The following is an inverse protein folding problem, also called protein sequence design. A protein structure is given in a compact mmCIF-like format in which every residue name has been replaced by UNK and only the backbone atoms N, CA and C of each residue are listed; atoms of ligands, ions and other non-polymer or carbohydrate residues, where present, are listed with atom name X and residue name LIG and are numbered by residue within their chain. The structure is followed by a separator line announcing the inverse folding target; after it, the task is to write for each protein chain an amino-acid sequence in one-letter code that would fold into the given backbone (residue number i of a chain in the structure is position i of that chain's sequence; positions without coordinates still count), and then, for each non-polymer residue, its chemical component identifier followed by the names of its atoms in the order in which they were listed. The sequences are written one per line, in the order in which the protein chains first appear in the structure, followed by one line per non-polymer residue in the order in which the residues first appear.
data_IF_509541372798
#
_entry.id   IF_509541372798
#
_cell.length_a   1.000
_cell.length_b   1.000
_cell.length_c   1.000
_cell.angle_alpha   90.00
_cell.angle_beta   90.00
_cell.angle_gamma   90.00
#
_symmetry.space_group_name_H-M   'P 1'
#
loop_
_entity.id
_entity.type
_entity.pdbx_description
1 polymer ?
#
# COMPACT_ATOMS: atom_id res chain seq x y z
N UNK A 1 36.92 6.25 -2.99
CA UNK A 1 36.26 4.98 -3.54
C UNK A 1 35.30 4.17 -3.00
N UNK A 2 35.35 3.99 -1.40
CA UNK A 2 34.22 3.49 -0.49
C UNK A 2 33.25 4.14 -0.23
N UNK A 3 32.61 5.07 -0.97
CA UNK A 3 31.54 5.89 -0.80
C UNK A 3 30.63 5.65 -1.64
N UNK A 4 31.37 5.19 -2.58
CA UNK A 4 30.46 4.65 -4.05
C UNK A 4 30.02 3.14 -3.63
N UNK A 5 30.96 2.08 -3.39
CA UNK A 5 30.07 0.88 -3.01
C UNK A 5 29.14 1.00 -2.07
N UNK A 6 29.62 1.91 -1.19
CA UNK A 6 28.33 1.71 0.49
C UNK A 6 27.36 2.40 -0.18
N UNK A 7 26.86 3.57 -1.63
CA UNK A 7 26.00 3.94 -2.31
C UNK A 7 25.32 2.40 -3.09
N UNK A 8 25.95 2.04 -3.76
CA UNK A 8 25.49 0.91 -4.55
C UNK A 8 25.31 -0.49 -3.81
N UNK A 9 25.30 -0.77 -2.51
CA UNK A 9 25.03 -1.58 -1.42
C UNK A 9 23.69 -1.00 -0.91
N UNK A 10 23.31 0.60 -0.34
CA UNK A 10 22.37 0.57 -0.33
C UNK A 10 21.27 0.70 -1.36
N UNK A 11 21.38 1.37 -2.53
CA UNK A 11 20.76 1.33 -3.88
C UNK A 11 19.95 -0.43 -3.72
N UNK A 12 21.34 -0.93 -3.94
CA UNK A 12 20.36 -2.36 -4.27
C UNK A 12 19.46 -2.87 -2.77
N UNK A 13 19.48 -2.73 -2.09
CA UNK A 13 18.87 -2.93 -0.43
C UNK A 13 17.38 -1.93 -0.68
N UNK A 14 17.80 -0.63 -1.08
CA UNK A 14 16.45 -0.19 -1.51
C UNK A 14 15.66 -0.70 -2.54
N UNK A 15 16.19 -1.13 -3.28
CA UNK A 15 15.42 -1.95 -4.61
C UNK A 15 14.64 -3.00 -4.38
N UNK A 16 15.21 -4.10 -2.95
CA UNK A 16 14.61 -5.00 -2.76
C UNK A 16 13.39 -4.54 -2.11
N UNK A 17 13.60 -3.61 -1.04
CA UNK A 17 12.73 -2.98 -0.44
C UNK A 17 11.09 -2.51 -1.32
N UNK A 18 11.69 -1.81 -2.01
CA UNK A 18 10.64 -0.97 -3.13
C UNK A 18 9.75 -1.92 -3.80
N UNK A 19 10.23 -3.20 -3.70
CA UNK A 19 9.70 -4.24 -4.87
C UNK A 19 8.90 -4.87 -3.95
N UNK A 20 9.31 -5.30 -2.71
CA UNK A 20 8.35 -6.08 -1.19
C UNK A 20 7.06 -4.91 -0.88
N UNK A 21 7.56 -3.54 -0.58
CA UNK A 21 6.44 -2.74 -0.78
C UNK A 21 5.60 -2.56 -1.56
N UNK A 22 5.67 -2.72 -3.11
CA UNK A 22 5.10 -2.70 -4.28
C UNK A 22 3.93 -4.08 -3.88
N UNK A 23 4.20 -4.97 -3.67
CA UNK A 23 3.95 -6.42 -3.55
C UNK A 23 3.00 -6.27 -1.99
N UNK A 24 2.91 -5.50 -1.62
CA UNK A 24 2.08 -5.34 -0.11
C UNK A 24 1.42 -4.50 -0.39
N UNK A 25 1.27 -3.35 -1.04
CA UNK A 25 0.49 -1.74 -1.50
C UNK A 25 -0.81 -2.80 -2.71
N UNK A 26 -0.22 -3.36 -3.68
CA UNK A 26 -1.20 -4.16 -4.58
C UNK A 26 -1.78 -5.28 -4.05
N UNK A 27 -1.53 -5.93 -2.75
CA UNK A 27 -2.30 -7.34 -2.42
C UNK A 27 -2.96 -6.46 -1.11
N UNK A 28 -2.68 -5.31 -0.37
CA UNK A 28 -3.94 -4.60 0.42
C UNK A 28 -4.84 -3.77 -0.53
N UNK A 29 -4.07 -3.42 -1.74
CA UNK A 29 -5.36 -2.38 -2.53
C UNK A 29 -6.40 -3.58 -2.81
N UNK A 30 -6.37 -4.72 -3.39
CA UNK A 30 -6.58 -5.79 -4.09
C UNK A 30 -7.51 -6.49 -2.62
N UNK A 31 -7.13 -6.49 -1.23
CA UNK A 31 -8.31 -6.99 -0.58
C UNK A 31 -9.56 -5.75 0.08
N UNK A 32 -8.79 -4.70 0.07
CA UNK A 32 -9.46 -2.94 0.35
C UNK A 32 -10.57 -3.30 -0.82
N UNK A 33 -10.04 -2.84 -2.12
CA UNK A 33 -11.34 -3.40 -3.77
C UNK A 33 -12.48 -4.51 -2.98
N UNK A 34 -11.82 -5.49 -3.10
CA UNK A 34 -13.01 -6.67 -3.14
C UNK A 34 -13.82 -6.29 -1.92
N UNK A 35 -13.38 -5.86 -0.49
CA UNK A 35 -14.23 -5.63 0.71
C UNK A 35 -15.15 -4.37 0.29
N UNK A 36 -14.84 -3.23 -0.27
CA UNK A 36 -15.44 -2.37 -0.74
C UNK A 36 -16.30 -2.31 -1.61
N UNK A 37 -16.48 -3.63 -2.66
CA UNK A 37 -17.36 -3.94 -3.59
C UNK A 37 -18.23 -4.65 -2.86
N UNK A 38 -17.81 -5.78 -2.13
CA UNK A 38 -18.81 -6.25 -1.43
C UNK A 38 -19.86 -5.44 -0.54
N UNK A 39 -19.15 -4.47 -0.09
CA UNK A 39 -20.10 -2.94 0.85
C UNK A 39 -21.49 -2.67 0.33
N UNK A 40 -20.32 -2.27 -1.22
CA UNK A 40 -21.81 -1.41 -1.95
C UNK A 40 -22.53 -2.54 -2.58
N UNK A 41 -22.07 -3.79 -2.94
CA UNK A 41 -23.01 -4.94 -3.07
C UNK A 41 -23.92 -5.07 -2.28
N UNK A 42 -23.49 -5.35 -0.67
CA UNK A 42 -24.71 -5.83 0.12
C UNK A 42 -25.17 -4.47 0.29
N UNK A 43 -25.00 -2.83 0.13
CA UNK A 43 -26.03 -2.41 -0.23
C UNK A 43 -26.96 -2.12 -0.91
N UNK A 44 -26.56 -2.36 -2.41
CA UNK A 44 -27.94 -2.87 -3.00
C UNK A 44 -28.48 -3.89 -2.79
N UNK A 45 -28.57 -4.98 -2.43
CA UNK A 45 -29.00 -6.43 -2.51
C UNK A 45 -30.10 -6.41 -1.52
N UNK A 46 -29.51 -5.40 -0.03
CA UNK A 46 -30.31 -5.89 1.35
C UNK A 46 -30.79 -4.42 1.42
N UNK A 47 -32.25 -3.85 1.64
CA UNK A 47 -32.80 -2.94 1.92
C UNK A 47 -32.07 -2.96 3.77
N UNK A 48 -31.86 -1.92 4.57
CA UNK A 48 -31.07 -1.46 5.03
C UNK A 48 -31.52 -2.03 6.92
N UNK A 49 -32.61 -2.96 6.78
CA UNK A 49 -32.72 -3.33 7.91
C UNK A 49 -32.95 -4.54 8.51
N UNK A 50 -31.71 -4.60 9.34
CA UNK A 50 -31.11 -5.93 9.87
C UNK A 50 -29.76 -6.47 10.02
N UNK A 51 -28.62 -5.52 9.64
CA UNK A 51 -27.80 -5.88 9.15
C UNK A 51 -26.36 -4.78 10.16
N UNK A 52 -25.73 -5.20 10.69
CA UNK A 52 -25.11 -3.99 11.83
C UNK A 52 -24.35 -2.96 10.87
N UNK A 53 -24.47 -2.59 9.68
CA UNK A 53 -23.66 -1.30 9.04
C UNK A 53 -22.51 -1.14 9.43
N UNK A 54 -22.49 -0.64 11.00
CA UNK A 54 -21.64 -0.22 11.41
C UNK A 54 -20.50 -1.08 11.30
N UNK A 55 -20.37 -2.08 11.64
CA UNK A 55 -19.19 -3.22 11.39
C UNK A 55 -18.65 -3.33 10.35
N UNK A 56 -19.44 -3.50 9.14
CA UNK A 56 -18.61 -3.36 7.12
C UNK A 56 -18.43 -1.80 7.50
N UNK A 57 -18.82 -1.43 7.71
CA UNK A 57 -18.12 0.27 7.88
C UNK A 57 -16.61 -0.04 8.58
N UNK A 58 -16.79 0.02 9.50
CA UNK A 58 -15.89 -0.36 10.56
C UNK A 58 -14.36 -1.36 9.46
N UNK A 59 -14.97 -2.32 9.30
CA UNK A 59 -13.95 -3.34 8.56
C UNK A 59 -13.57 -2.55 6.90
N UNK A 60 -14.37 -1.86 6.18
CA UNK A 60 -13.89 -1.07 5.25
C UNK A 60 -13.09 -0.06 5.06
N UNK A 61 -12.94 0.83 6.98
CA UNK A 61 -12.29 2.18 7.28
C UNK A 61 -10.87 1.17 7.43
N UNK A 62 -10.80 -0.02 8.29
CA UNK A 62 -9.36 -0.02 8.31
C UNK A 62 -8.62 -1.08 7.51
N UNK A 63 -9.56 -1.90 6.30
CA UNK A 63 -8.85 -2.24 5.64
C UNK A 63 -8.11 -1.29 4.46
N UNK A 64 -9.34 0.03 4.26
CA UNK A 64 -8.44 1.33 3.37
C UNK A 64 -7.42 2.04 4.24
N UNK A 65 -7.39 2.37 5.32
CA UNK A 65 -6.53 2.86 6.05
C UNK A 65 -5.08 1.88 6.16
N UNK A 66 -5.05 0.55 6.45
CA UNK A 66 -4.07 -0.50 5.94
C UNK A 66 -3.50 0.04 4.57
N UNK A 67 -4.26 0.14 3.54
CA UNK A 67 -3.87 0.18 2.03
C UNK A 67 -3.43 1.78 1.99
N UNK A 68 -4.06 2.80 2.51
CA UNK A 68 -3.28 3.94 2.45
C UNK A 68 -1.68 4.05 3.13
N UNK A 69 -1.96 3.25 4.00
CA UNK A 69 -0.24 2.69 4.87
C UNK A 69 0.57 2.80 3.93
N UNK A 70 -0.03 1.44 2.99
CA UNK A 70 1.07 0.61 2.56
C UNK A 70 1.41 1.31 1.30
N UNK A 71 0.81 2.07 0.55
CA UNK A 71 0.40 2.91 -0.61
C UNK A 71 1.71 4.20 -0.50
N UNK A 72 1.02 4.58 1.06
CA UNK A 72 2.56 5.66 1.35
C UNK A 72 3.71 5.21 1.14
N UNK A 73 4.04 4.15 2.49
CA UNK A 73 5.30 3.58 2.46
C UNK A 73 5.99 3.20 1.00
N UNK A 74 5.11 2.64 0.29
CA UNK A 74 5.71 2.66 -1.05
C UNK A 74 6.36 4.03 -2.09
N UNK A 75 5.50 4.74 -1.84
CA UNK A 75 6.07 6.07 -2.75
C UNK A 75 7.11 6.70 -2.14
N UNK A 76 6.90 6.70 -0.30
CA UNK A 76 8.26 7.23 0.37
C UNK A 76 9.44 6.22 -0.52
N UNK A 77 9.64 4.92 -0.41
CA UNK A 77 10.30 4.22 -0.68
C UNK A 77 10.67 4.72 -2.83
N UNK A 78 9.79 5.30 -3.60
CA UNK A 78 10.38 5.44 -4.48
C UNK A 78 10.86 7.09 -4.79
N UNK A 79 10.54 7.81 -3.88
CA UNK A 79 11.12 8.96 -4.18
C UNK A 79 12.68 9.17 -3.27
N UNK A 80 12.64 8.05 -2.53
CA UNK A 80 14.22 7.80 -1.70
C UNK A 80 15.20 7.43 -2.35
N UNK A 81 14.66 6.07 -3.77
CA UNK A 81 15.17 5.65 -5.06
C UNK A 81 15.96 6.47 -5.45
N UNK A 82 15.15 7.74 -6.04
CA UNK A 82 14.92 8.71 -7.39
C UNK A 82 16.55 9.69 -6.71
N UNK A 83 16.16 10.27 -4.95
CA UNK A 83 17.37 10.65 -4.50
C UNK A 83 18.48 10.27 -4.49
N UNK A 84 18.90 9.34 -3.90
CA UNK A 84 20.03 7.81 -4.41
C UNK A 84 20.49 7.93 -5.45
N UNK A 85 19.76 7.74 -6.76
CA UNK A 85 19.84 8.06 -8.08
C UNK A 85 21.09 9.02 -8.76
N UNK A 86 19.82 10.47 -8.19
CA UNK A 86 20.01 11.52 -8.31
C UNK A 86 21.47 11.90 -8.25
N UNK A 87 21.94 11.44 -7.02
CA UNK A 87 23.43 11.86 -6.29
C UNK A 87 24.12 10.85 -6.57
N UNK A 88 24.12 9.95 -7.01
CA UNK A 88 25.03 9.03 -7.93
C UNK A 88 26.12 9.38 -9.34
N UNK A 89 24.74 9.93 -9.93
CA UNK A 89 24.71 10.70 -11.29
C UNK A 89 25.68 12.34 -11.06
#
# INVERSE_FOLDING_TARGET
MAVNSRLEEYASVLRIRTSGYRRNAAITGALFSFAFLAFVASGLVGGTWGRPQALELAGVAVLGSAFLTAWVRLEIARALAQVVTALRD
#
